data_IF_364345144137
#
_entry.id   IF_364345144137
#
_cell.length_a   1.000
_cell.length_b   1.000
_cell.length_c   1.000
_cell.angle_alpha   90.00
_cell.angle_beta   90.00
_cell.angle_gamma   90.00
#
_symmetry.space_group_name_H-M   'P 1'
#
loop_
_entity.id
_entity.type
_entity.pdbx_description
1 polymer ?
#
# COMPACT_ATOMS: atom_id res chain seq x y z
N UNK A 1 -73.56 12.79 39.32
CA UNK A 1 -72.80 11.21 40.19
C UNK A 1 -71.49 11.54 39.06
N UNK A 2 -70.67 11.58 39.86
CA UNK A 2 -69.07 11.86 39.16
C UNK A 2 -68.58 10.58 39.56
N UNK A 3 -68.16 10.13 38.25
CA UNK A 3 -66.99 8.50 38.44
C UNK A 3 -64.97 8.93 39.11
N UNK A 4 -65.51 8.56 39.89
CA UNK A 4 -63.72 8.64 40.67
C UNK A 4 -62.86 7.60 39.80
N UNK A 5 -61.99 7.96 39.10
CA UNK A 5 -60.61 7.23 38.10
C UNK A 5 -59.89 7.26 39.50
N UNK A 6 -59.19 6.15 39.68
CA UNK A 6 -57.81 5.94 40.58
C UNK A 6 -56.79 5.68 39.61
N UNK A 7 -55.77 6.44 39.55
CA UNK A 7 -54.60 5.87 39.42
C UNK A 7 -53.76 4.35 38.71
N UNK A 8 -53.34 3.80 38.71
CA UNK A 8 -52.79 2.87 38.65
C UNK A 8 -51.21 2.94 38.45
N UNK A 9 -50.48 2.64 39.42
CA UNK A 9 -49.23 2.53 39.88
C UNK A 9 -48.57 1.11 39.08
N UNK A 10 -47.72 1.49 37.72
CA UNK A 10 -46.95 0.11 37.40
C UNK A 10 -45.93 0.19 38.02
N UNK A 11 -45.46 -0.43 38.98
CA UNK A 11 -43.43 -0.18 39.50
C UNK A 11 -43.05 -1.35 38.40
N UNK A 12 -42.50 -0.65 37.54
CA UNK A 12 -41.41 -1.46 36.42
C UNK A 12 -40.19 -1.64 37.55
N UNK A 13 -39.51 -2.87 38.20
CA UNK A 13 -38.98 -3.01 38.99
C UNK A 13 -37.68 -3.58 37.42
N UNK A 14 -36.69 -2.88 37.24
CA UNK A 14 -35.38 -2.83 36.46
C UNK A 14 -34.41 -4.19 37.28
N UNK A 15 -34.13 -4.85 36.52
CA UNK A 15 -33.27 -6.26 36.89
C UNK A 15 -32.15 -5.53 36.16
N UNK A 16 -30.90 -5.12 37.50
CA UNK A 16 -29.53 -4.81 36.94
C UNK A 16 -29.60 -6.27 36.75
N UNK A 17 -28.80 -6.67 35.71
CA UNK A 17 -28.10 -8.04 35.13
C UNK A 17 -26.65 -7.16 34.94
N UNK A 18 -25.71 -7.61 35.92
CA UNK A 18 -24.26 -7.13 35.97
C UNK A 18 -23.33 -7.90 34.31
N UNK A 19 -23.48 -7.18 33.25
CA UNK A 19 -22.98 -7.52 31.97
C UNK A 19 -21.44 -6.96 32.04
N UNK A 20 -20.79 -6.87 32.95
CA UNK A 20 -19.46 -6.03 33.01
C UNK A 20 -18.15 -6.64 33.17
N UNK A 21 -18.54 -7.81 33.00
CA UNK A 21 -17.19 -9.35 33.18
C UNK A 21 -16.72 -9.81 32.28
N UNK A 22 -17.21 -9.76 30.99
CA UNK A 22 -17.00 -10.51 29.94
C UNK A 22 -16.30 -9.85 29.10
N UNK A 23 -16.97 -8.68 28.88
CA UNK A 23 -16.18 -7.58 27.72
C UNK A 23 -15.08 -7.32 27.88
N UNK A 24 -14.65 -6.78 29.51
CA UNK A 24 -13.63 -6.45 29.98
C UNK A 24 -12.26 -7.92 29.74
N UNK A 25 -12.32 -8.80 29.94
CA UNK A 25 -11.59 -10.12 29.63
C UNK A 25 -11.08 -10.34 28.53
N UNK A 26 -12.11 -10.45 27.30
CA UNK A 26 -11.79 -10.41 25.85
C UNK A 26 -10.79 -9.33 25.60
N UNK A 27 -11.12 -8.07 26.26
CA UNK A 27 -10.33 -7.09 25.35
C UNK A 27 -9.00 -7.66 26.25
N UNK A 28 -8.46 -7.10 27.12
CA UNK A 28 -7.23 -7.60 27.95
C UNK A 28 -6.58 -8.70 26.72
N UNK A 29 -7.18 -10.23 26.86
CA UNK A 29 -6.43 -11.52 26.22
C UNK A 29 -6.06 -11.05 24.58
N UNK A 30 -6.97 -10.20 24.13
CA UNK A 30 -6.82 -9.64 22.36
C UNK A 30 -5.49 -8.65 22.20
N UNK A 31 -5.32 -7.83 23.55
CA UNK A 31 -4.34 -7.16 23.49
C UNK A 31 -2.95 -7.96 23.73
N UNK A 32 -3.44 -8.94 24.39
CA UNK A 32 -1.59 -9.67 24.59
C UNK A 32 -1.71 -10.35 23.25
N UNK A 33 -2.42 -11.14 22.82
CA UNK A 33 -2.11 -11.66 21.48
C UNK A 33 -2.00 -11.08 20.34
N UNK A 34 -2.43 -9.62 20.61
CA UNK A 34 -2.05 -8.34 19.07
C UNK A 34 -0.66 -8.33 19.22
N UNK A 35 -0.23 -7.97 20.64
CA UNK A 35 0.91 -7.71 20.84
C UNK A 35 1.98 -8.40 20.55
N UNK A 36 1.89 -9.91 20.43
CA UNK A 36 2.90 -10.62 19.92
C UNK A 36 3.93 -10.62 18.61
N UNK A 37 2.90 -9.65 17.98
CA UNK A 37 3.05 -9.19 16.48
C UNK A 37 4.79 -8.45 16.59
N UNK A 38 4.85 -7.81 17.95
CA UNK A 38 6.12 -7.10 18.28
C UNK A 38 6.93 -8.40 18.60
N UNK A 39 7.25 -9.47 18.11
CA UNK A 39 8.21 -10.72 18.30
C UNK A 39 8.46 -11.15 17.03
N UNK A 40 7.72 -10.59 16.37
CA UNK A 40 7.95 -10.82 14.41
C UNK A 40 8.86 -9.95 14.14
N UNK A 41 10.29 -10.46 14.04
CA UNK A 41 11.94 -9.84 13.48
C UNK A 41 11.25 -8.43 14.13
N UNK A 42 11.41 -6.95 13.52
CA UNK A 42 11.81 -6.19 13.77
C UNK A 42 10.42 -4.68 14.16
N UNK A 43 9.37 -5.27 14.12
CA UNK A 43 7.72 -4.72 13.96
C UNK A 43 7.94 -3.24 15.11
N UNK A 44 7.33 -2.49 14.73
CA UNK A 44 7.69 -1.17 15.45
C UNK A 44 6.22 -0.43 15.71
N UNK A 45 4.98 -0.70 14.91
CA UNK A 45 3.97 -0.34 14.59
C UNK A 45 2.90 -1.33 14.59
N UNK A 46 1.28 -1.08 15.04
CA UNK A 46 0.57 -1.93 15.07
C UNK A 46 -0.49 -1.17 14.85
N UNK A 47 -1.14 -0.93 13.51
CA UNK A 47 -2.59 0.03 13.86
C UNK A 47 -3.80 -0.91 13.23
N UNK A 48 -4.71 -1.33 13.29
CA UNK A 48 -5.71 -1.68 12.86
C UNK A 48 -7.09 -1.47 12.95
N UNK A 49 -7.75 -1.06 11.66
CA UNK A 49 -9.05 -0.37 12.21
C UNK A 49 -9.94 -1.15 10.86
N UNK A 50 -11.41 -1.15 11.29
CA UNK A 50 -12.42 -1.49 10.93
C UNK A 50 -13.28 -1.26 10.42
N UNK A 51 -14.62 -0.76 9.85
CA UNK A 51 -15.49 -0.04 9.32
C UNK A 51 -15.45 1.58 10.09
N UNK A 52 -14.23 2.27 9.94
CA UNK A 52 -13.65 3.18 9.79
C UNK A 52 -13.12 3.83 11.84
N UNK A 53 -13.13 2.76 12.39
CA UNK A 53 -13.22 2.50 13.52
C UNK A 53 -11.99 1.87 13.88
N UNK A 54 -11.02 2.82 14.71
CA UNK A 54 -9.33 1.90 15.03
C UNK A 54 -9.95 1.66 16.27
N UNK A 55 -9.44 -0.11 15.90
CA UNK A 55 -9.38 -1.15 17.03
C UNK A 55 -8.58 -1.73 18.06
N UNK A 56 -7.03 -0.91 17.19
CA UNK A 56 -5.92 -1.36 18.22
C UNK A 56 -4.69 -0.53 17.64
N UNK A 57 -4.25 -0.18 18.31
CA UNK A 57 -2.73 0.76 17.76
C UNK A 57 -1.78 0.34 19.08
N UNK A 58 -0.68 0.33 18.56
CA UNK A 58 0.42 -0.21 19.71
C UNK A 58 1.55 0.61 18.69
N UNK A 59 2.76 1.05 19.35
CA UNK A 59 4.25 1.26 19.09
C UNK A 59 5.10 1.11 20.24
N UNK A 60 6.14 0.87 19.19
CA UNK A 60 7.39 0.30 20.13
C UNK A 60 8.86 1.53 19.85
N UNK A 61 9.44 1.54 20.44
CA UNK A 61 10.70 2.09 20.40
C UNK A 61 10.55 3.94 20.73
N UNK A 62 10.66 5.06 19.90
CA UNK A 62 10.76 5.94 18.75
C UNK A 62 9.83 5.93 18.12
N UNK A 63 9.05 4.79 17.82
CA UNK A 63 7.47 4.82 17.07
C UNK A 63 6.30 5.88 17.49
N UNK A 64 5.35 6.15 16.78
CA UNK A 64 4.65 6.45 17.26
C UNK A 64 3.44 6.86 16.16
N UNK A 65 2.00 7.14 16.17
CA UNK A 65 1.26 7.25 14.89
C UNK A 65 1.42 8.41 13.75
N UNK A 66 2.21 9.14 14.13
CA UNK A 66 2.54 10.46 13.02
C UNK A 66 4.16 10.09 12.53
N UNK A 67 4.96 9.47 13.42
CA UNK A 67 6.28 9.33 13.20
C UNK A 67 6.85 8.67 11.44
N UNK A 68 7.05 9.56 10.26
CA UNK A 68 7.38 9.20 9.03
C UNK A 68 8.40 7.79 9.23
N UNK A 69 8.21 6.62 8.63
CA UNK A 69 9.19 5.66 8.54
C UNK A 69 9.64 5.22 6.79
N UNK A 70 10.30 4.81 6.51
CA UNK A 70 10.75 4.88 4.99
C UNK A 70 9.93 3.33 4.65
N UNK A 71 8.89 3.51 3.61
CA UNK A 71 8.17 2.22 3.35
C UNK A 71 8.86 1.75 2.26
N UNK A 72 9.92 1.66 2.27
CA UNK A 72 10.41 0.94 1.27
C UNK A 72 9.78 1.06 -0.04
N UNK A 73 9.33 -0.67 -0.40
CA UNK A 73 8.68 -1.03 -1.89
C UNK A 73 7.39 -0.73 -1.58
N UNK A 74 6.54 -0.14 -0.56
CA UNK A 74 5.34 -0.47 -0.49
C UNK A 74 4.98 1.12 -1.11
N UNK A 75 5.85 2.13 -0.99
CA UNK A 75 5.67 3.55 -1.97
C UNK A 75 5.15 2.97 -3.20
N UNK A 76 5.15 1.82 -3.70
CA UNK A 76 4.70 1.40 -5.17
C UNK A 76 3.49 1.95 -5.45
N UNK A 77 3.06 0.83 -4.22
CA UNK A 77 1.21 1.17 -4.44
C UNK A 77 1.21 2.59 -4.49
N UNK A 78 1.73 3.47 -3.53
CA UNK A 78 1.25 4.59 -3.68
C UNK A 78 1.50 5.57 -5.17
N UNK A 79 2.55 5.45 -5.80
CA UNK A 79 2.87 5.65 -6.79
C UNK A 79 1.70 5.40 -8.20
N UNK A 80 1.26 3.81 -8.11
CA UNK A 80 0.32 3.43 -8.74
C UNK A 80 -0.74 4.46 -8.37
N UNK A 81 -1.62 4.11 -7.19
CA UNK A 81 -3.02 5.78 -6.85
C UNK A 81 -2.43 7.09 -7.80
N UNK A 82 -1.55 7.65 -7.64
CA UNK A 82 -0.94 8.74 -8.07
C UNK A 82 -0.86 8.52 -10.13
N UNK A 83 -0.35 7.53 -10.58
CA UNK A 83 -0.77 7.28 -11.93
C UNK A 83 -2.37 7.14 -12.47
N UNK A 84 -3.32 6.42 -11.45
CA UNK A 84 -4.41 6.49 -11.44
C UNK A 84 -4.95 8.02 -11.63
N UNK A 85 -4.42 8.96 -10.55
CA UNK A 85 -5.27 9.84 -10.71
C UNK A 85 -4.34 10.81 -11.92
N UNK A 86 -3.17 10.66 -12.06
CA UNK A 86 -2.94 11.45 -13.63
C UNK A 86 -3.46 10.79 -14.96
N UNK A 87 -4.16 9.84 -14.81
CA UNK A 87 -5.18 9.65 -15.67
C UNK A 87 -6.42 9.94 -15.88
N UNK A 88 -6.95 10.20 -15.00
CA UNK A 88 -8.18 10.72 -14.30
C UNK A 88 -8.15 12.33 -14.44
N UNK A 89 -6.97 12.90 -14.37
CA UNK A 89 -6.54 14.44 -14.60
C UNK A 89 -6.36 14.77 -15.79
N UNK A 90 -6.19 13.90 -16.74
CA UNK A 90 -5.82 13.77 -18.40
C UNK A 90 -4.41 14.58 -18.58
N UNK A 91 -3.19 14.01 -17.74
CA UNK A 91 -2.00 14.02 -17.47
C UNK A 91 -1.57 13.04 -18.41
N UNK A 92 -2.19 11.55 -18.44
CA UNK A 92 -1.92 10.65 -19.23
C UNK A 92 -3.11 10.07 -19.48
N UNK A 93 -3.01 9.34 -20.73
CA UNK A 93 -4.30 9.35 -21.74
C UNK A 93 -4.84 8.03 -21.22
N UNK A 94 -4.13 6.52 -20.72
CA UNK A 94 -4.71 5.42 -20.48
C UNK A 94 -3.05 4.47 -20.24
N UNK A 95 -3.48 3.31 -19.68
CA UNK A 95 -2.61 2.30 -19.18
C UNK A 95 -2.16 1.78 -20.36
N UNK A 96 -2.50 1.98 -21.04
CA UNK A 96 -2.28 1.48 -22.89
C UNK A 96 -1.19 1.99 -23.56
N UNK A 97 -1.15 3.43 -22.95
CA UNK A 97 -0.37 4.36 -23.57
C UNK A 97 1.35 3.86 -23.32
N UNK A 98 1.98 3.91 -24.57
CA UNK A 98 3.33 3.67 -24.94
C UNK A 98 4.23 4.61 -24.33
N UNK A 99 5.39 3.58 -23.67
CA UNK A 99 6.14 4.91 -22.49
C UNK A 99 7.11 5.30 -23.06
N UNK A 100 7.30 5.32 -24.72
CA UNK A 100 8.53 5.62 -25.60
C UNK A 100 8.58 7.32 -25.33
N UNK A 101 7.46 7.68 -25.92
CA UNK A 101 6.99 9.16 -26.16
C UNK A 101 7.61 9.85 -25.00
N UNK A 102 7.89 9.56 -23.25
CA UNK A 102 8.04 10.08 -22.84
C UNK A 102 9.75 10.41 -22.40
N UNK A 103 10.45 9.40 -23.02
CA UNK A 103 11.73 9.77 -23.49
C UNK A 103 12.29 9.82 -24.52
N UNK A 104 11.79 10.62 -25.49
CA UNK A 104 12.49 10.97 -26.47
C UNK A 104 13.92 11.35 -27.01
N UNK A 105 14.69 11.99 -26.28
CA UNK A 105 16.44 12.30 -26.23
C UNK A 105 16.93 10.88 -26.14
N UNK A 106 16.09 9.85 -25.01
CA UNK A 106 16.92 8.53 -24.84
C UNK A 106 16.58 7.29 -26.40
N UNK A 107 15.45 7.67 -26.85
CA UNK A 107 14.98 7.03 -27.76
C UNK A 107 15.34 7.34 -29.64
N UNK A 108 15.96 8.90 -29.40
CA UNK A 108 16.23 9.09 -30.44
C UNK A 108 17.99 8.92 -30.39
N UNK A 109 18.41 8.43 -29.29
CA UNK A 109 20.17 8.11 -29.44
C UNK A 109 20.54 6.43 -29.12
N UNK A 110 19.05 5.88 -28.93
CA UNK A 110 19.17 4.48 -28.67
C UNK A 110 17.66 3.71 -29.21
N UNK A 111 17.61 3.89 -30.64
CA UNK A 111 16.28 3.30 -31.22
C UNK A 111 16.17 2.04 -31.01
N UNK A 112 15.09 1.73 -30.47
CA UNK A 112 14.64 0.41 -29.97
C UNK A 112 13.15 0.00 -29.76
N UNK A 113 12.45 -0.20 -30.69
CA UNK A 113 10.84 -0.34 -31.67
C UNK A 113 10.13 -1.02 -30.01
N UNK A 114 10.66 -2.25 -29.84
CA UNK A 114 10.65 -3.28 -28.70
C UNK A 114 10.24 -2.09 -27.15
N UNK A 115 11.29 -1.89 -27.25
CA UNK A 115 11.20 -0.72 -25.57
C UNK A 115 10.52 0.39 -25.94
N UNK A 116 10.30 1.21 -26.77
CA UNK A 116 9.64 2.42 -27.26
C UNK A 116 7.89 2.02 -26.86
N UNK A 117 7.54 0.68 -27.23
CA UNK A 117 5.97 -0.16 -27.32
C UNK A 117 6.03 -0.53 -25.79
N UNK A 118 6.87 -0.56 -24.79
CA UNK A 118 6.55 -1.23 -23.15
C UNK A 118 5.33 0.02 -23.08
N UNK A 119 4.58 -0.12 -22.22
CA UNK A 119 2.70 0.68 -22.31
C UNK A 119 3.26 1.09 -20.29
N UNK A 120 2.34 1.79 -19.55
CA UNK A 120 2.34 1.79 -18.68
C UNK A 120 1.95 1.10 -18.03
N UNK A 121 0.93 -0.10 -18.29
CA UNK A 121 0.45 -1.21 -18.06
C UNK A 121 1.36 -2.31 -17.72
N UNK A 122 2.35 -2.35 -18.35
CA UNK A 122 3.59 -3.42 -18.14
C UNK A 122 4.14 -2.86 -17.34
N UNK A 123 4.66 -1.13 -17.16
CA UNK A 123 4.86 -0.93 -15.71
C UNK A 123 4.92 -0.84 -14.75
N UNK A 124 3.55 -0.58 -14.70
CA UNK A 124 2.68 -0.94 -13.14
C UNK A 124 2.72 -2.45 -12.97
N UNK A 125 2.37 -3.18 -13.76
CA UNK A 125 2.04 -4.66 -13.30
C UNK A 125 3.69 -5.60 -13.58
N UNK A 126 4.58 -4.90 -13.42
CA UNK A 126 5.96 -5.54 -13.69
C UNK A 126 6.15 -6.42 -14.81
N UNK A 127 5.61 -6.33 -15.86
CA UNK A 127 5.48 -7.08 -17.03
C UNK A 127 6.45 -5.81 -18.21
N UNK A 128 7.39 -5.17 -17.90
CA UNK A 128 8.04 -4.32 -18.95
C UNK A 128 9.05 -5.21 -19.85
N UNK A 129 9.40 -6.57 -19.87
CA UNK A 129 10.20 -7.55 -20.06
C UNK A 129 11.55 -7.20 -20.34
N UNK A 130 12.74 -5.91 -19.57
CA UNK A 130 13.45 -5.53 -18.78
C UNK A 130 13.80 -6.38 -17.85
N UNK A 131 15.27 -6.79 -17.87
CA UNK A 131 16.19 -7.36 -17.08
C UNK A 131 15.81 -6.56 -15.30
N UNK A 132 15.81 -6.83 -14.45
CA UNK A 132 15.67 -6.51 -12.97
C UNK A 132 16.94 -5.38 -13.14
N UNK A 133 16.09 -4.32 -11.95
CA UNK A 133 17.17 -3.50 -11.32
C UNK A 133 17.00 -3.48 -9.72
N UNK A 134 16.41 -4.65 -9.24
CA UNK A 134 16.26 -5.05 -8.26
C UNK A 134 17.62 -5.95 -7.57
N UNK A 135 17.19 -6.59 -6.09
CA UNK A 135 17.93 -7.50 -5.60
C UNK A 135 19.40 -7.42 -6.03
N UNK A 136 20.56 -8.09 -6.90
CA UNK A 136 21.62 -8.03 -7.17
C UNK A 136 21.93 -6.65 -7.72
N UNK A 137 20.86 -6.17 -8.42
CA UNK A 137 21.51 -5.63 -9.33
C UNK A 137 20.99 -4.30 -8.68
N UNK A 138 20.21 -4.08 -7.90
CA UNK A 138 20.19 -2.69 -6.73
C UNK A 138 21.19 -1.87 -6.79
N UNK A 139 22.43 -2.18 -6.02
CA UNK A 139 23.67 -1.48 -5.95
C UNK A 139 23.61 -0.98 -7.24
N UNK A 140 24.24 -1.81 -8.12
CA UNK A 140 24.91 -1.08 -9.23
C UNK A 140 23.76 -0.06 -10.36
N UNK A 141 22.70 0.21 -10.08
CA UNK A 141 21.66 1.03 -10.47
C UNK A 141 21.78 2.05 -9.71
N UNK A 142 21.82 2.59 -8.37
CA UNK A 142 21.40 3.54 -7.42
C UNK A 142 22.96 4.08 -7.28
N UNK A 143 24.30 3.40 -7.74
CA UNK A 143 25.56 3.86 -8.01
C UNK A 143 25.50 4.57 -9.37
N UNK A 144 24.49 4.21 -9.94
CA UNK A 144 25.04 4.91 -11.64
C UNK A 144 24.29 6.35 -11.76
N UNK A 145 24.84 6.82 -12.55
CA UNK A 145 24.82 8.46 -12.85
C UNK A 145 23.28 9.15 -13.07
N UNK A 146 22.82 8.03 -13.72
CA UNK A 146 21.39 8.30 -14.35
C UNK A 146 20.67 7.21 -14.65
N UNK A 147 19.72 7.01 -13.53
CA UNK A 147 18.82 5.70 -13.51
C UNK A 147 17.90 5.74 -14.50
N UNK A 148 17.11 6.42 -14.72
CA UNK A 148 16.62 6.17 -15.78
C UNK A 148 16.88 5.71 -17.21
N UNK A 149 18.33 5.94 -17.37
CA UNK A 149 19.01 5.38 -18.50
C UNK A 149 19.16 4.36 -18.41
N UNK A 150 19.74 3.69 -17.07
CA UNK A 150 20.57 2.51 -16.46
C UNK A 150 19.34 1.47 -16.57
N UNK A 151 17.96 2.22 -16.65
CA UNK A 151 16.97 0.93 -16.36
C UNK A 151 16.75 0.62 -17.68
N UNK A 152 16.38 2.07 -19.05
CA UNK A 152 16.03 1.10 -19.73
C UNK A 152 17.24 0.71 -21.20
N UNK A 153 18.27 0.91 -20.09
CA UNK A 153 19.43 0.78 -21.27
C UNK A 153 19.74 -1.30 -20.92
N UNK A 154 18.35 -1.66 -19.73
CA UNK A 154 18.47 -3.03 -19.33
C UNK A 154 18.26 -3.64 -20.86
N UNK A 155 18.62 -5.16 -21.06
CA UNK A 155 18.27 -5.99 -21.85
C UNK A 155 17.29 -6.36 -21.90
N UNK A 156 16.21 -6.75 -23.29
CA UNK A 156 14.89 -7.82 -22.77
C UNK A 156 15.27 -9.18 -22.26
N UNK A 157 14.36 -9.41 -21.22
CA UNK A 157 14.31 -10.70 -20.82
C UNK A 157 13.39 -11.27 -21.04
N UNK A 158 12.27 -10.87 -21.98
CA UNK A 158 10.91 -11.10 -22.17
C UNK A 158 10.18 -10.16 -22.95
N UNK A 159 9.19 -10.10 -23.26
CA UNK A 159 8.22 -9.57 -23.92
C UNK A 159 7.37 -8.83 -23.56
N UNK A 160 6.92 -7.08 -23.76
CA UNK A 160 6.17 -6.41 -23.06
C UNK A 160 4.57 -7.33 -22.45
N UNK A 161 4.38 -6.98 -21.32
CA UNK A 161 2.76 -7.72 -21.10
C UNK A 161 3.08 -9.60 -20.80
N UNK A 162 4.34 -9.72 -21.01
CA UNK A 162 5.01 -11.21 -20.43
C UNK A 162 5.01 -11.77 -19.13
N UNK A 163 5.89 -12.51 -18.41
CA UNK A 163 6.05 -12.93 -17.37
C UNK A 163 6.26 -11.61 -16.48
N UNK A 164 6.23 -11.61 -15.25
CA UNK A 164 6.64 -10.32 -14.22
C UNK A 164 7.86 -10.76 -13.99
N UNK A 165 8.86 -9.48 -14.09
CA UNK A 165 10.00 -9.38 -13.84
C UNK A 165 9.90 -7.72 -12.67
N UNK A 166 9.93 -8.69 -11.69
CA UNK A 166 10.17 -7.56 -10.51
C UNK A 166 11.49 -6.24 -10.26
N UNK A 167 11.21 -5.12 -10.82
CA UNK A 167 12.48 -4.43 -11.29
C UNK A 167 11.40 -2.47 -10.24
N UNK A 168 12.65 -2.49 -9.44
CA UNK A 168 12.78 -1.23 -8.73
C UNK A 168 12.84 -0.03 -9.91
N UNK A 169 13.90 -0.19 -11.00
CA UNK A 169 13.98 1.04 -11.84
C UNK A 169 12.46 0.91 -12.84
N UNK A 170 11.83 -0.04 -13.35
CA UNK A 170 10.64 -0.04 -13.80
C UNK A 170 9.51 1.08 -12.94
N UNK A 171 9.65 1.24 -11.77
CA UNK A 171 8.72 1.26 -11.17
C UNK A 171 9.29 2.78 -11.67
N UNK A 172 10.12 3.00 -11.05
CA UNK A 172 11.13 4.75 -10.76
C UNK A 172 10.69 5.53 -12.53
N UNK A 173 10.58 4.54 -13.50
CA UNK A 173 10.35 4.91 -15.07
C UNK A 173 8.87 5.88 -14.66
N UNK A 174 7.84 5.36 -13.65
CA UNK A 174 6.62 6.00 -13.62
C UNK A 174 6.84 6.96 -12.84
N UNK A 175 7.54 7.18 -12.17
CA UNK A 175 7.60 8.38 -11.35
C UNK A 175 8.04 9.67 -12.19
N UNK A 176 9.35 9.60 -13.06
CA UNK A 176 9.77 9.92 -14.32
C UNK A 176 8.19 10.49 -15.53
N UNK A 177 8.00 9.75 -15.56
CA UNK A 177 7.03 9.49 -16.33
C UNK A 177 5.71 10.62 -16.17
N UNK A 178 5.15 10.00 -14.92
CA UNK A 178 4.38 11.34 -14.11
C UNK A 178 5.04 12.74 -14.52
N UNK A 179 6.14 12.70 -13.55
CA UNK A 179 6.54 14.64 -13.52
C UNK A 179 6.98 14.67 -15.15
N UNK A 180 6.75 14.18 -16.20
CA UNK A 180 6.79 15.04 -17.51
C UNK A 180 5.59 14.91 -17.60
N UNK A 181 4.85 14.04 -17.65
CA UNK A 181 3.31 14.32 -18.11
C UNK A 181 2.68 15.61 -17.42
N UNK A 182 2.48 15.64 -16.18
CA UNK A 182 2.36 16.68 -15.30
C UNK A 182 2.81 17.59 -15.47
N UNK A 183 4.02 18.46 -15.33
CA UNK A 183 5.01 19.07 -15.40
C UNK A 183 5.67 19.74 -13.95
N UNK A 184 4.90 18.66 -12.94
CA UNK A 184 5.05 18.97 -11.83
C UNK A 184 5.72 17.31 -11.09
N UNK A 185 7.02 17.42 -10.06
CA UNK A 185 7.47 16.77 -9.78
C UNK A 185 6.87 15.90 -9.28
N UNK A 186 7.00 14.50 -8.88
CA UNK A 186 5.88 13.36 -8.11
C UNK A 186 5.40 14.00 -6.73
N UNK A 187 6.64 14.37 -5.80
CA UNK A 187 6.35 14.91 -4.57
C UNK A 187 4.89 16.35 -4.45
N UNK A 188 5.39 16.85 -5.49
CA UNK A 188 4.71 18.14 -5.66
C UNK A 188 2.96 17.54 -6.24
N UNK A 189 3.08 16.78 -6.71
CA UNK A 189 1.60 15.92 -7.73
C UNK A 189 0.89 14.86 -6.51
N UNK A 190 1.88 14.22 -5.94
CA UNK A 190 1.32 13.44 -4.61
C UNK A 190 1.09 14.50 -3.25
N UNK A 191 1.52 15.51 -3.03
CA UNK A 191 0.73 16.52 -1.77
C UNK A 191 -0.23 17.05 -2.69
N UNK A 192 -0.34 17.57 -3.83
CA UNK A 192 -1.89 18.44 -4.42
C UNK A 192 -2.79 17.52 -4.12
N UNK A 193 -3.10 16.21 -4.92
CA UNK A 193 -3.99 15.51 -5.32
C UNK A 193 -4.28 13.90 -4.45
N UNK A 194 -3.04 13.63 -3.48
CA UNK A 194 -3.50 12.86 -2.55
C UNK A 194 -3.39 13.07 -1.38
N UNK A 195 -2.01 13.65 -0.78
CA UNK A 195 -1.37 13.55 0.80
C UNK A 195 -1.98 14.87 1.44
N UNK A 196 -2.59 16.04 0.89
CA UNK A 196 -2.84 17.36 1.44
C UNK A 196 -4.70 16.83 1.69
N UNK A 197 -5.54 16.36 0.53
CA UNK A 197 -7.11 15.94 1.02
C UNK A 197 -7.08 15.03 1.94
N UNK A 198 -5.75 14.03 2.23
CA UNK A 198 -6.35 12.92 3.48
C UNK A 198 -5.70 13.39 4.86
N UNK A 199 -5.29 14.70 4.75
CA UNK A 199 -4.10 14.96 5.83
C UNK A 199 -2.74 14.21 6.23
N UNK A 200 -2.15 14.02 4.63
CA UNK A 200 -1.08 13.43 5.10
C UNK A 200 0.25 14.19 5.20
N UNK A 201 0.98 14.13 5.78
CA UNK A 201 2.45 14.42 5.70
C UNK A 201 3.65 13.70 5.33
N UNK A 202 3.80 13.48 4.05
CA UNK A 202 4.74 12.63 3.93
C UNK A 202 6.50 13.18 3.94
N UNK A 203 7.08 12.39 5.08
CA UNK A 203 8.56 12.34 5.16
C UNK A 203 9.55 12.64 4.23
N UNK A 204 10.47 12.47 4.83
CA UNK A 204 11.88 12.44 3.81
C UNK A 204 11.59 11.76 2.12
N UNK A 205 11.78 12.12 1.12
CA UNK A 205 11.69 10.77 0.17
C UNK A 205 12.82 11.50 -1.05
N UNK A 206 13.70 10.54 -1.49
CA UNK A 206 15.23 10.05 -1.78
C UNK A 206 14.64 10.72 -3.56
N UNK A 207 15.60 11.20 -4.13
CA UNK A 207 15.45 11.64 -5.73
C UNK A 207 16.88 10.82 -6.32
N UNK A 208 16.63 10.73 -7.50
CA UNK A 208 17.75 9.98 -8.69
C UNK A 208 18.95 11.67 -8.64
N UNK A 209 19.94 11.05 -9.73
CA UNK A 209 21.09 11.95 -9.69
C UNK A 209 20.37 12.86 -10.76
N UNK A 210 19.25 12.57 -11.07
CA UNK A 210 18.46 14.24 -12.06
C UNK A 210 17.41 14.77 -11.91
N UNK A 211 17.13 14.27 -10.43
CA UNK A 211 16.50 15.28 -9.28
C UNK A 211 14.80 14.63 -9.13
N UNK A 212 14.58 13.29 -10.44
CA UNK A 212 13.68 12.68 -10.08
C UNK A 212 13.00 12.18 -8.56
N UNK A 213 11.79 12.47 -8.31
CA UNK A 213 11.60 11.25 -6.88
C UNK A 213 11.49 10.21 -7.08
N UNK A 214 12.05 9.65 -6.17
CA UNK A 214 12.28 8.06 -6.18
C UNK A 214 11.38 6.77 -6.21
N UNK A 215 10.43 6.73 -7.35
CA UNK A 215 9.28 5.64 -7.98
C UNK A 215 9.95 4.36 -7.43
N UNK A 216 8.56 4.32 -6.37
CA UNK A 216 8.37 2.97 -5.44
C UNK A 216 10.03 2.58 -4.40
N UNK A 217 10.60 3.42 -4.32
CA UNK A 217 11.29 3.57 -2.71
C UNK A 217 11.21 4.60 -2.01
N UNK A 218 12.23 4.49 -0.65
CA UNK A 218 12.38 5.59 -0.07
C UNK A 218 11.82 6.82 0.24
N UNK A 219 10.43 6.47 0.37
CA UNK A 219 9.48 7.58 0.41
C UNK A 219 9.19 7.11 2.00
N UNK A 220 8.52 8.03 2.89
CA UNK A 220 8.85 8.00 4.48
C UNK A 220 7.52 8.44 4.83
N UNK A 221 6.43 7.62 5.30
CA UNK A 221 5.23 7.56 5.77
C UNK A 221 4.83 7.38 7.19
N UNK A 222 4.05 7.85 7.73
CA UNK A 222 3.34 7.33 9.53
C UNK A 222 2.71 6.02 9.48
N UNK A 223 2.59 5.84 10.31
CA UNK A 223 2.08 4.50 10.11
C UNK A 223 0.11 4.58 10.00
N UNK A 224 -0.04 6.15 10.50
CA UNK A 224 -1.56 6.44 10.42
C UNK A 224 -1.80 7.33 8.96
N UNK A 225 -0.78 6.96 7.96
CA UNK A 225 -0.66 7.73 6.54
C UNK A 225 -1.17 6.63 6.07
N UNK A 226 0.05 4.89 6.38
CA UNK A 226 -0.38 4.29 5.66
C UNK A 226 -1.72 3.64 6.06
N UNK A 227 -2.38 3.36 7.22
CA UNK A 227 -3.67 3.39 7.46
C UNK A 227 -4.61 4.20 6.80
N UNK A 228 -4.78 4.89 6.65
CA UNK A 228 -5.30 5.88 5.78
C UNK A 228 -5.19 6.08 3.92
N UNK A 229 -4.01 5.53 3.57
CA UNK A 229 -3.76 4.79 2.27
C UNK A 229 -4.94 3.38 2.11
N UNK A 230 -4.74 2.71 3.05
CA UNK A 230 -5.57 1.18 3.36
C UNK A 230 -6.92 1.40 3.25
N UNK A 231 -7.32 2.38 3.98
CA UNK A 231 -8.78 3.04 3.96
C UNK A 231 -9.53 3.61 2.55
N UNK A 232 -8.18 4.24 1.94
CA UNK A 232 -8.76 4.39 1.00
C UNK A 232 -8.70 3.77 -0.11
N UNK A 233 -8.03 2.75 -0.14
CA UNK A 233 -8.75 1.70 -1.06
C UNK A 233 -9.90 0.66 -0.49
N UNK A 234 -10.15 0.83 0.34
CA UNK A 234 -11.21 0.00 0.64
C UNK A 234 -12.87 0.78 0.44
N UNK A 235 -12.56 1.82 0.63
CA UNK A 235 -13.39 2.94 0.29
C UNK A 235 -13.43 3.72 -1.13
N UNK A 236 -13.06 2.58 -2.39
CA UNK A 236 -12.89 2.44 -3.16
C UNK A 236 -12.42 3.98 -4.12
N UNK A 237 -11.66 4.66 -3.37
CA UNK A 237 -10.74 6.05 -3.67
C UNK A 237 -11.70 6.92 -3.35
N UNK A 238 -12.71 6.88 -2.56
CA UNK A 238 -13.13 8.04 -1.55
C UNK A 238 -12.73 8.24 -0.31
N UNK A 239 -12.22 9.63 -0.08
CA UNK A 239 -12.11 10.21 1.46
C UNK A 239 -12.73 11.20 2.20
N UNK A 240 -13.17 11.18 2.99
CA UNK A 240 -14.03 12.00 3.28
C UNK A 240 -15.61 12.66 2.89
N UNK A 241 -15.74 11.59 1.99
CA UNK A 241 -16.58 12.04 0.36
C UNK A 241 -16.22 12.49 0.06
N UNK A 242 -14.86 12.57 -1.05
CA UNK A 242 -14.36 12.97 -1.94
C UNK A 242 -13.64 11.86 -2.56
N UNK A 243 -14.13 11.89 -4.00
CA UNK A 243 -13.35 11.05 -5.14
C UNK A 243 -11.82 11.41 -5.22
N UNK A 244 -11.06 10.83 -4.52
CA UNK A 244 -9.35 11.23 -4.77
C UNK A 244 -9.22 10.44 -5.65
N UNK A 245 -9.21 9.45 -5.67
CA UNK A 245 -8.89 8.16 -6.79
C UNK A 245 -9.67 7.70 -7.59
N UNK A 246 -10.11 7.69 -8.76
CA UNK A 246 -11.31 6.69 -9.60
C UNK A 246 -11.69 5.77 -9.46
N UNK A 247 -12.27 5.33 -8.63
CA UNK A 247 -13.14 4.29 -8.22
C UNK A 247 -12.70 2.35 -9.47
N UNK A 248 -12.90 3.16 -10.49
CA UNK A 248 -12.27 2.31 -11.70
C UNK A 248 -10.98 1.77 -11.62
N UNK A 249 -10.34 2.81 -11.26
CA UNK A 249 -8.84 2.71 -11.20
C UNK A 249 -8.40 1.52 -9.85
N UNK A 250 -9.11 1.65 -8.78
CA UNK A 250 -8.98 0.97 -7.83
C UNK A 250 -8.97 -0.28 -7.65
N UNK A 251 -10.67 -0.80 -8.71
CA UNK A 251 -10.86 -2.07 -8.81
C UNK A 251 -9.56 -3.19 -9.57
N UNK A 252 -9.75 -1.67 -10.53
CA UNK A 252 -8.22 -2.54 -11.65
C UNK A 252 -7.17 -2.54 -11.19
N UNK A 253 -6.22 -1.81 -10.03
CA UNK A 253 -5.28 -1.90 -9.19
C UNK A 253 -5.42 -3.38 -8.39
N UNK A 254 -6.23 -4.03 -8.26
CA UNK A 254 -6.54 -4.75 -7.78
C UNK A 254 -6.57 -6.73 -7.99
N UNK A 255 -7.06 -6.62 -9.34
CA UNK A 255 -7.20 -6.96 -11.09
C UNK A 255 -5.94 -7.82 -10.49
N UNK A 256 -5.73 -9.36 -10.76
CA UNK A 256 -5.10 -10.08 -10.84
C UNK A 256 -4.60 -10.34 -12.24
N UNK A 257 -3.37 -9.41 -12.80
CA UNK A 257 -2.78 -9.81 -14.06
C UNK A 257 -1.09 -10.54 -13.89
N UNK A 258 -0.85 -10.91 -13.09
CA UNK A 258 0.56 -11.34 -13.05
C UNK A 258 0.44 -12.17 -11.65
N UNK A 259 1.30 -13.43 -11.47
CA UNK A 259 1.82 -13.78 -10.57
C UNK A 259 3.33 -14.06 -10.46
N UNK A 260 4.02 -13.63 -9.29
CA UNK A 260 5.22 -13.32 -9.05
C UNK A 260 5.67 -14.91 -8.61
N UNK A 261 6.98 -15.20 -9.51
CA UNK A 261 7.69 -16.65 -9.60
C UNK A 261 8.67 -16.28 -8.23
N UNK A 262 9.09 -15.61 -7.87
CA UNK A 262 9.88 -15.81 -6.14
C UNK A 262 8.85 -15.66 -4.67
N UNK A 263 7.96 -15.38 -5.01
CA UNK A 263 6.66 -15.58 -3.47
C UNK A 263 5.55 -16.03 -3.75
N UNK A 264 4.86 -16.32 -5.53
CA UNK A 264 4.06 -17.07 -5.47
C UNK A 264 2.16 -16.49 -5.70
N UNK A 265 2.83 -15.27 -4.51
CA UNK A 265 1.33 -13.77 -5.18
C UNK A 265 1.26 -13.59 -5.89
N UNK A 266 -0.16 -13.01 -6.19
CA UNK A 266 -0.67 -12.57 -7.24
C UNK A 266 -0.73 -10.81 -7.24
N UNK A 267 -0.94 -10.05 -8.32
CA UNK A 267 -0.20 -9.18 -8.65
C UNK A 267 -1.36 -8.16 -9.33
N UNK A 268 -1.31 -6.76 -9.15
CA UNK A 268 -2.34 -6.17 -9.89
C UNK A 268 -0.94 -4.81 -10.29
N UNK A 269 -1.55 -3.82 -10.51
CA UNK A 269 -1.41 -2.54 -10.29
C UNK A 269 -0.42 -1.93 -8.82
N UNK A 270 0.72 -2.32 -8.86
CA UNK A 270 1.95 -2.57 -7.83
C UNK A 270 1.16 -2.59 -6.46
N UNK A 271 0.45 -3.51 -5.99
CA UNK A 271 -0.61 -4.19 -5.22
C UNK A 271 -0.34 -5.57 -5.25
N UNK A 272 -0.24 -6.28 -4.12
CA UNK A 272 -0.03 -7.73 -3.89
C UNK A 272 -1.10 -8.32 -3.43
N UNK A 273 -1.67 -9.76 -3.65
CA UNK A 273 -2.71 -10.21 -3.20
C UNK A 273 -2.40 -11.67 -2.94
N UNK A 274 -3.17 -11.79 -2.06
CA UNK A 274 -2.65 -13.66 -1.47
C UNK A 274 -3.92 -14.02 -0.54
N UNK A 275 -4.23 -15.53 -0.53
CA UNK A 275 -5.14 -15.63 0.50
C UNK A 275 -4.66 -16.23 1.58
N UNK A 276 -5.17 -16.15 2.49
CA UNK A 276 -5.03 -16.16 3.69
C UNK A 276 -6.09 -16.78 4.65
N UNK A 277 -5.98 -18.06 5.13
CA UNK A 277 -7.56 -19.11 5.72
C UNK A 277 -8.13 -18.66 4.09
N UNK A 278 -9.44 -17.94 5.37
CA UNK A 278 -10.36 -18.16 3.95
C UNK A 278 -10.63 -16.74 3.64
N UNK A 279 -9.86 -15.61 3.80
CA UNK A 279 -9.75 -14.44 3.30
C UNK A 279 -8.83 -13.77 1.93
N UNK A 280 -9.07 -12.69 1.58
CA UNK A 280 -8.14 -12.06 0.59
C UNK A 280 -7.52 -11.21 1.16
N UNK A 281 -5.90 -11.24 1.55
CA UNK A 281 -5.36 -10.19 1.37
C UNK A 281 -4.71 -9.15 0.45
N UNK A 282 -5.57 -7.91 0.10
CA UNK A 282 -4.77 -7.43 -0.66
C UNK A 282 -3.99 -6.16 -0.24
N UNK A 283 -2.13 -6.25 -0.41
CA UNK A 283 -1.51 -5.70 0.27
C UNK A 283 0.08 -4.93 -0.27
N UNK A 284 0.41 -3.90 -0.04
CA UNK A 284 1.41 -3.37 -0.25
C UNK A 284 2.55 -3.77 0.58
N UNK A 285 3.76 -3.91 0.24
CA UNK A 285 5.14 -4.37 0.85
C UNK A 285 5.87 -4.14 0.74
N UNK A 286 6.90 -3.56 1.39
CA UNK A 286 8.37 -3.25 1.79
C UNK A 286 8.77 -3.81 2.70
N UNK A 287 10.30 -4.18 1.93
CA UNK A 287 11.08 -5.03 2.43
C UNK A 287 11.94 -4.67 3.75
N UNK A 288 11.56 -5.97 4.87
CA UNK A 288 12.18 -5.51 6.44
C UNK A 288 10.89 -5.07 7.38
N UNK A 289 9.41 -5.52 6.52
CA UNK A 289 8.34 -5.59 6.97
C UNK A 289 7.13 -4.30 7.36
N UNK A 290 7.49 -3.59 5.95
CA UNK A 290 6.55 -2.35 5.78
C UNK A 290 5.32 -2.69 5.21
N UNK A 291 4.08 -2.82 6.22
CA UNK A 291 2.42 -3.25 5.43
C UNK A 291 1.56 -2.31 5.17
N UNK A 292 0.83 -2.11 3.94
CA UNK A 292 -0.62 -1.79 3.90
C UNK A 292 -1.31 -2.83 3.73
N UNK A 293 -2.00 -3.31 4.41
CA UNK A 293 -3.10 -4.44 4.58
C UNK A 293 -4.83 -4.14 4.34
N UNK A 294 -5.23 -4.94 3.49
CA UNK A 294 -6.74 -4.96 3.60
C UNK A 294 -6.96 -6.12 3.69
N UNK A 295 -8.05 -6.52 4.09
CA UNK A 295 -9.01 -7.55 3.97
C UNK A 295 -10.29 -7.21 3.76
N UNK A 296 -10.53 -6.94 2.37
CA UNK A 296 -12.22 -6.41 2.20
C UNK A 296 -13.65 -6.79 2.50
N UNK A 297 -13.33 -7.86 2.82
CA UNK A 297 -14.54 -9.06 3.20
C UNK A 297 -14.77 -8.81 4.85
N UNK A 298 -13.61 -8.37 5.38
CA UNK A 298 -14.03 -7.54 7.01
C UNK A 298 -13.57 -6.04 7.21
N UNK A 299 -13.76 -5.80 5.76
CA UNK A 299 -13.57 -4.19 6.50
C UNK A 299 -12.68 -3.34 6.99
N UNK A 300 -11.84 -4.13 6.93
CA UNK A 300 -10.38 -3.65 7.73
C UNK A 300 -9.36 -3.28 6.61
N UNK A 301 -8.57 -2.23 7.41
CA UNK A 301 -7.21 -1.52 7.44
C UNK A 301 -6.13 -1.52 8.24
N UNK A 302 -4.91 -2.52 7.77
CA UNK A 302 -3.65 -2.56 9.08
C UNK A 302 -2.75 -1.60 7.86
N UNK A 303 -2.16 -1.55 9.28
CA UNK A 303 -0.47 -0.95 8.90
C UNK A 303 0.38 -1.30 10.05
N UNK A 304 1.62 -1.76 9.66
CA UNK A 304 2.76 -2.64 10.15
C UNK A 304 3.62 -1.44 9.72
N UNK A 305 4.84 -1.19 10.65
CA UNK A 305 6.05 -0.60 10.19
C UNK A 305 7.28 -1.48 10.97
N UNK A 306 8.10 -1.35 10.35
CA UNK A 306 9.23 -2.08 10.80
C UNK A 306 10.37 -1.62 10.93
N UNK A 307 11.61 -1.30 11.72
CA UNK A 307 12.71 -0.99 11.80
C UNK A 307 13.32 -1.35 10.38
N UNK A 308 13.67 -0.42 10.01
CA UNK A 308 14.66 -0.49 8.39
C UNK A 308 15.91 -0.64 8.45
N UNK A 309 16.84 -0.03 9.22
CA UNK A 309 18.01 -0.81 9.23
C UNK A 309 18.19 -2.35 9.90
N UNK A 310 17.55 -2.56 10.73
CA UNK A 310 17.56 -3.74 11.52
C UNK A 310 16.46 -5.02 10.43
N UNK A 311 15.68 -4.60 9.72
CA UNK A 311 14.29 -5.01 9.66
C UNK A 311 14.68 -6.18 8.68
N UNK A 312 14.03 -7.88 9.41
CA UNK A 312 14.25 -8.84 8.83
C UNK A 312 13.85 -9.45 7.67
N UNK A 313 14.90 -9.68 7.01
CA UNK A 313 15.17 -10.49 5.54
C UNK A 313 14.95 -12.09 5.25
N UNK A 314 14.61 -12.38 6.55
CA UNK A 314 14.61 -13.99 5.89
C UNK A 314 13.41 -14.04 5.29
N UNK A 315 13.48 -15.65 4.82
CA UNK A 315 12.66 -16.22 3.86
C UNK A 315 11.73 -16.23 4.69
N UNK A 316 11.69 -17.00 6.00
CA UNK A 316 10.92 -16.94 7.00
C UNK A 316 9.92 -15.84 7.14
N UNK A 317 10.34 -14.42 7.19
CA UNK A 317 9.68 -13.60 7.76
C UNK A 317 8.15 -13.46 7.04
N UNK A 318 8.22 -13.68 6.05
CA UNK A 318 6.88 -13.37 5.62
C UNK A 318 5.75 -14.41 5.70
N UNK A 319 6.41 -15.79 6.17
CA UNK A 319 5.42 -16.88 6.58
C UNK A 319 5.07 -16.65 7.89
N UNK A 320 5.98 -16.21 8.86
CA UNK A 320 5.27 -15.77 9.92
C UNK A 320 4.46 -14.28 10.47
N UNK A 321 4.81 -13.60 9.46
CA UNK A 321 3.42 -12.30 9.46
C UNK A 321 2.76 -12.61 8.58
N UNK A 322 2.19 -13.38 7.53
CA UNK A 322 1.00 -14.34 7.24
C UNK A 322 -0.01 -15.15 7.89
N UNK A 323 1.22 -15.70 8.66
CA UNK A 323 0.42 -16.88 10.44
C UNK A 323 0.03 -15.91 10.93
N UNK A 324 0.85 -14.82 11.67
CA UNK A 324 -0.09 -14.18 12.71
C UNK A 324 -1.03 -13.57 12.34
N UNK A 325 -1.61 -12.92 10.58
CA UNK A 325 -2.65 -12.22 10.17
C UNK A 325 -3.58 -13.32 10.23
N UNK A 326 -3.25 -14.50 10.11
CA UNK A 326 -4.55 -15.78 10.20
C UNK A 326 -4.80 -16.27 11.03
N UNK A 327 -3.53 -16.66 11.96
CA UNK A 327 -3.94 -17.26 13.85
C UNK A 327 -4.38 -16.04 14.40
N UNK A 328 -4.04 -14.72 14.30
CA UNK A 328 -4.42 -13.75 15.22
C UNK A 328 -5.33 -12.64 15.19
N UNK A 329 -4.77 -12.02 13.45
CA UNK A 329 -5.57 -10.47 13.16
C UNK A 329 -7.17 -10.94 12.74
N UNK A 330 -6.83 -12.21 12.29
CA UNK A 330 -8.68 -12.52 11.43
C UNK A 330 -9.60 -13.08 12.73
N UNK A 331 -9.11 -13.85 13.22
CA UNK A 331 -9.95 -14.06 14.38
C UNK A 331 -10.78 -12.61 15.33
N UNK A 332 -9.37 -12.17 15.73
CA UNK A 332 -9.71 -10.69 16.47
C UNK A 332 -10.50 -10.06 15.26
N UNK A 333 -10.58 -9.66 14.24
CA UNK A 333 -11.52 -8.71 13.45
C UNK A 333 -12.79 -9.56 13.61
N UNK A 334 -12.86 -10.84 13.56
CA UNK A 334 -14.42 -11.62 13.36
C UNK A 334 -14.85 -11.69 15.00
N UNK A 335 -14.05 -11.06 15.72
CA UNK A 335 -14.91 -10.79 17.38
C UNK A 335 -15.50 -9.31 17.32
N UNK A 336 -15.73 -8.90 16.53
CA UNK A 336 -15.87 -7.21 16.41
C UNK A 336 -16.53 -7.87 15.44
N UNK A 337 -18.19 -7.39 16.12
CA UNK A 337 -19.34 -7.53 15.21
C UNK A 337 -19.87 -5.84 15.45
#
# INVERSE_FOLDING_TARGET
>A
MKLKVFPVTVLIAFLFIPGGSLFSQNSSNDHIELSRIFEIGTVQSLMIEKSDSILYEEFRGRMNRDRPTNTKSASKSVLSLLIGIAIEEGYIESVDEPTGQYFPDYFEANPDPEKEAITIKDLLTMRSGLRTTSFHNYGRWVLSGNWTNFALNQPMEGDPGGRMIYSTGTSHLLSVILTRASGMNTRAFANQYLFRPMNIQAGGWDRDPQGYFFGGNNMALSPDALLKIGRLMLNLGEYEGEQLVPKEWILDSVKIYTRSNFNNYNYGYMWWRKEVGDYEVVFAWGNGGQYIMMLPELDAAISITSDVERGDRSRGYQRRMFAYVEDVMIPFLLSWQ
#
